data_IF_457651467395
#
_entry.id   IF_457651467395
#
_cell.length_a   1.000
_cell.length_b   1.000
_cell.length_c   1.000
_cell.angle_alpha   90.00
_cell.angle_beta   90.00
_cell.angle_gamma   90.00
#
_symmetry.space_group_name_H-M   'P 1'
#
loop_
_entity.id
_entity.type
_entity.pdbx_description
1 polymer ?
#
# COMPACT_ATOMS: atom_id res chain seq x y z
N UNK A 1 10.91 -16.13 3.01
CA UNK A 1 9.15 -16.33 2.59
C UNK A 1 9.01 -15.21 1.97
N UNK A 2 8.66 -15.13 0.85
CA UNK A 2 8.13 -14.12 -0.47
C UNK A 2 6.83 -13.93 -0.17
N UNK A 3 5.84 -12.87 0.42
CA UNK A 3 4.70 -12.28 0.13
C UNK A 3 4.49 -11.65 -0.58
N UNK A 4 3.80 -11.58 -1.80
CA UNK A 4 3.45 -10.96 -3.01
C UNK A 4 2.50 -10.64 -3.28
N UNK A 5 2.18 -9.53 -3.84
CA UNK A 5 0.81 -8.52 -4.04
C UNK A 5 0.76 -8.52 -5.62
N UNK A 6 -0.34 -9.23 -6.19
CA UNK A 6 -0.70 -8.80 -7.47
C UNK A 6 -1.56 -8.51 -7.73
N UNK A 7 -1.83 -7.85 -9.11
CA UNK A 7 -2.89 -6.99 -9.51
C UNK A 7 -4.03 -7.92 -9.93
N UNK A 8 -3.97 -9.14 -11.03
CA UNK A 8 -4.36 -10.14 -11.40
C UNK A 8 -4.29 -11.15 -11.45
N UNK A 9 -5.39 -11.91 -10.75
CA UNK A 9 -5.31 -13.52 -10.36
C UNK A 9 -4.99 -14.44 -11.35
N UNK A 10 -5.45 -14.50 -12.85
CA UNK A 10 -4.57 -14.78 -14.02
C UNK A 10 -3.18 -14.92 -13.64
N UNK A 11 -2.21 -14.30 -13.03
CA UNK A 11 -0.93 -14.29 -12.97
C UNK A 11 -0.50 -15.18 -12.01
N UNK A 12 -1.45 -15.79 -11.10
CA UNK A 12 -0.88 -16.67 -10.07
C UNK A 12 -0.12 -17.52 -10.42
N UNK A 13 1.00 -17.65 -9.73
CA UNK A 13 2.04 -18.79 -10.44
C UNK A 13 3.30 -18.79 -11.66
N UNK A 14 2.84 -17.19 -11.65
CA UNK A 14 3.65 -16.74 -12.87
C UNK A 14 5.02 -16.09 -12.76
N UNK A 15 6.09 -16.91 -12.40
CA UNK A 15 7.51 -16.29 -11.83
C UNK A 15 8.11 -16.07 -12.86
N UNK A 16 8.38 -14.91 -13.41
CA UNK A 16 9.46 -14.23 -14.42
C UNK A 16 10.89 -14.65 -13.95
N UNK A 17 11.25 -14.50 -12.62
CA UNK A 17 12.56 -14.84 -12.26
C UNK A 17 12.98 -16.34 -11.57
N UNK A 18 13.58 -17.15 -11.63
CA UNK A 18 14.52 -18.20 -10.87
C UNK A 18 14.34 -17.87 -9.48
N UNK A 19 13.39 -18.80 -8.76
CA UNK A 19 13.40 -18.45 -7.10
C UNK A 19 14.90 -19.29 -6.53
N UNK A 20 16.00 -18.27 -5.97
CA UNK A 20 16.83 -18.59 -4.62
C UNK A 20 16.47 -19.69 -4.03
N UNK A 21 17.66 -20.76 -3.64
CA UNK A 21 17.51 -21.60 -2.28
C UNK A 21 17.23 -20.97 -1.18
N UNK A 22 17.16 -19.98 -1.16
CA UNK A 22 16.67 -19.37 0.82
C UNK A 22 15.10 -19.13 0.34
N UNK A 23 14.65 -19.30 -0.52
CA UNK A 23 12.78 -18.73 -1.10
C UNK A 23 12.42 -19.79 -0.40
N UNK A 24 12.10 -20.25 1.15
CA UNK A 24 11.58 -21.69 1.45
C UNK A 24 9.84 -21.67 0.36
N UNK A 25 9.22 -20.55 0.93
CA UNK A 25 7.72 -20.22 0.34
C UNK A 25 7.24 -19.18 -0.37
N UNK A 26 6.60 -18.50 -1.34
CA UNK A 26 5.65 -17.76 -1.69
C UNK A 26 4.28 -17.82 -1.27
N UNK A 27 3.73 -16.73 -0.88
CA UNK A 27 2.63 -16.55 -0.74
C UNK A 27 1.76 -15.22 -1.48
N UNK A 28 1.35 -15.74 -2.28
CA UNK A 28 0.70 -14.25 -3.12
C UNK A 28 -0.85 -14.43 -2.81
N UNK A 29 -1.04 -12.74 -2.85
CA UNK A 29 -2.41 -12.41 -3.22
C UNK A 29 -2.50 -11.64 -3.98
N UNK A 30 -3.85 -11.62 -4.63
CA UNK A 30 -3.64 -10.91 -5.74
C UNK A 30 -5.34 -9.84 -5.62
N UNK A 31 -5.40 -8.58 -6.00
CA UNK A 31 -6.23 -7.86 -5.76
C UNK A 31 -7.50 -7.63 -6.07
N UNK A 32 -7.11 -7.77 -7.66
CA UNK A 32 -8.84 -8.60 -8.14
C UNK A 32 -9.88 -9.99 -7.56
N UNK A 33 -9.11 -10.36 -6.83
CA UNK A 33 -9.74 -11.72 -6.05
C UNK A 33 -10.91 -11.18 -5.04
N UNK A 34 -10.60 -9.83 -4.30
CA UNK A 34 -11.17 -8.74 -3.91
C UNK A 34 -12.64 -8.91 -3.98
N UNK A 35 -12.82 -8.59 -6.00
CA UNK A 35 -14.03 -8.47 -6.40
C UNK A 35 -15.20 -9.83 -6.12
N UNK A 36 -14.16 -10.94 -6.30
CA UNK A 36 -15.09 -11.98 -6.17
C UNK A 36 -15.38 -12.89 -4.80
N UNK A 37 -15.41 -11.95 -4.17
CA UNK A 37 -16.26 -12.12 -2.46
C UNK A 37 -17.36 -12.36 -2.51
N UNK A 38 -18.03 -12.79 -2.19
CA UNK A 38 -19.30 -13.44 -2.22
C UNK A 38 -20.03 -12.06 -1.14
N UNK A 39 -21.20 -11.99 -1.40
CA UNK A 39 -22.24 -11.29 -0.66
C UNK A 39 -22.28 -12.05 0.87
N UNK A 40 -22.80 -11.50 1.48
CA UNK A 40 -22.95 -12.54 2.68
C UNK A 40 -24.13 -12.51 2.96
N UNK A 41 -25.21 -13.48 3.28
CA UNK A 41 -26.66 -13.12 4.09
C UNK A 41 -26.19 -12.86 5.68
N UNK A 42 -25.50 -12.66 6.14
CA UNK A 42 -25.53 -12.21 7.55
C UNK A 42 -25.61 -10.93 7.14
N UNK A 43 -26.61 -9.95 6.88
CA UNK A 43 -27.45 -8.65 7.04
C UNK A 43 -27.08 -8.03 8.22
N UNK A 44 -27.01 -8.66 9.48
CA UNK A 44 -26.24 -8.11 10.45
C UNK A 44 -25.42 -8.41 11.68
N UNK A 45 -24.37 -8.25 10.82
CA UNK A 45 -23.29 -7.85 11.62
C UNK A 45 -23.57 -6.30 12.40
N UNK A 46 -23.21 -6.95 14.01
CA UNK A 46 -22.98 -5.72 14.98
C UNK A 46 -21.64 -5.27 15.30
N UNK A 47 -21.62 -4.37 14.84
CA UNK A 47 -20.23 -3.68 15.18
C UNK A 47 -20.87 -2.69 16.73
N UNK A 48 -19.12 -2.56 17.44
CA UNK A 48 -19.19 -1.78 18.60
C UNK A 48 -19.36 -0.19 17.90
N UNK A 49 -19.17 0.63 19.08
CA UNK A 49 -19.12 1.79 18.85
C UNK A 49 -17.56 2.14 18.32
N UNK A 50 -16.74 1.95 18.98
CA UNK A 50 -15.23 1.44 18.31
C UNK A 50 -15.14 1.44 16.91
N UNK A 51 -15.31 0.05 16.66
CA UNK A 51 -15.44 -0.70 15.40
C UNK A 51 -15.97 0.31 14.24
N UNK A 52 -16.78 0.52 14.41
CA UNK A 52 -17.74 2.09 13.78
C UNK A 52 -16.85 2.82 13.31
N UNK A 53 -16.49 3.67 14.69
CA UNK A 53 -15.62 5.06 14.33
C UNK A 53 -14.23 4.49 13.50
N UNK A 54 -13.35 3.45 13.26
CA UNK A 54 -12.48 3.15 13.03
C UNK A 54 -12.71 2.74 11.72
N UNK A 55 -13.98 2.16 11.53
CA UNK A 55 -14.27 1.57 9.86
C UNK A 55 -14.62 3.48 9.26
N UNK A 56 -15.25 3.24 10.07
CA UNK A 56 -15.71 5.86 9.09
C UNK A 56 -14.11 6.56 9.30
N UNK A 57 -13.37 6.14 10.14
CA UNK A 57 -12.05 7.26 10.01
C UNK A 57 -11.08 6.57 8.83
N UNK A 58 -11.40 5.07 8.24
CA UNK A 58 -10.81 4.24 7.19
C UNK A 58 -11.53 4.92 5.97
N UNK A 59 -12.94 5.28 6.44
CA UNK A 59 -13.39 5.74 4.92
C UNK A 59 -13.33 7.08 4.61
N UNK A 60 -12.83 7.52 5.64
CA UNK A 60 -12.69 9.20 5.63
C UNK A 60 -11.21 9.42 5.42
N UNK A 61 -10.43 8.72 5.10
CA UNK A 61 -8.75 8.97 5.41
C UNK A 61 -8.48 9.75 6.21
N UNK A 62 -8.64 9.08 7.81
CA UNK A 62 -8.71 9.62 8.99
C UNK A 62 -7.87 8.92 9.78
N UNK A 63 -6.53 8.95 9.54
CA UNK A 63 -5.86 8.09 10.14
C UNK A 63 -6.62 7.01 11.65
N UNK A 64 -7.42 5.73 11.42
CA UNK A 64 -8.08 5.08 11.76
C UNK A 64 -6.93 4.39 13.21
N UNK A 65 -7.75 3.85 13.77
CA UNK A 65 -6.72 2.69 14.44
C UNK A 65 -6.66 1.39 13.94
N UNK A 66 -5.38 1.18 13.74
CA UNK A 66 -4.86 0.11 12.36
C UNK A 66 -5.26 -1.44 13.52
N UNK A 67 -5.00 -1.03 14.84
CA UNK A 67 -4.98 -2.04 15.62
C UNK A 67 -6.47 -3.10 15.86
N UNK A 68 -7.27 -1.81 16.23
CA UNK A 68 -8.77 -2.44 16.04
C UNK A 68 -9.25 -2.95 15.12
N UNK A 69 -8.81 -2.30 13.19
CA UNK A 69 -8.82 -3.05 11.89
C UNK A 69 -8.37 -4.87 11.98
N UNK A 70 -7.19 -4.60 12.37
CA UNK A 70 -6.39 -5.98 12.18
C UNK A 70 -6.94 -6.86 13.10
N UNK A 71 -7.44 -6.05 14.44
CA UNK A 71 -8.13 -7.78 15.38
C UNK A 71 -9.62 -7.86 14.68
N UNK A 72 -10.41 -6.90 13.80
CA UNK A 72 -11.56 -7.33 13.22
C UNK A 72 -11.79 -8.15 12.66
N UNK A 73 -10.37 -7.86 11.38
CA UNK A 73 -10.21 -8.88 9.86
C UNK A 73 -9.82 -10.44 10.76
N UNK A 74 -8.86 -10.28 11.64
CA UNK A 74 -8.14 -11.64 11.48
C UNK A 74 -8.65 -12.17 13.22
N UNK A 75 -8.75 -11.46 13.75
CA UNK A 75 -9.96 -12.31 15.09
C UNK A 75 -11.18 -12.64 15.07
N UNK A 76 -12.35 -11.78 14.91
CA UNK A 76 -13.61 -11.89 14.60
C UNK A 76 -13.39 -12.24 12.93
N UNK A 77 -12.65 -12.36 11.80
CA UNK A 77 -12.79 -12.99 10.73
C UNK A 77 -14.06 -12.37 9.98
N UNK A 78 -14.26 -10.94 10.17
CA UNK A 78 -14.56 -10.82 9.27
C UNK A 78 -15.20 -10.25 7.78
N UNK A 79 -16.21 -10.85 6.90
CA UNK A 79 -16.28 -10.62 5.75
C UNK A 79 -16.28 -8.90 5.36
N UNK A 80 -14.86 -8.49 4.35
CA UNK A 80 -15.07 -7.05 3.79
C UNK A 80 -16.73 -6.96 3.63
N UNK A 81 -17.71 -7.73 2.71
CA UNK A 81 -18.66 -7.43 2.43
C UNK A 81 -19.84 -7.48 3.30
N UNK A 82 -19.72 -7.73 4.24
CA UNK A 82 -20.56 -7.64 5.62
C UNK A 82 -20.51 -6.26 5.99
N UNK A 83 -19.51 -5.67 5.98
CA UNK A 83 -19.37 -4.06 6.41
C UNK A 83 -19.86 -3.66 4.73
N UNK A 84 -19.20 -3.39 3.66
CA UNK A 84 -20.01 -2.82 2.78
C UNK A 84 -21.29 -2.91 2.22
N UNK A 85 -21.66 -4.03 2.85
CA UNK A 85 -23.11 -4.45 2.67
C UNK A 85 -23.98 -3.53 3.95
N UNK A 86 -23.24 -3.17 5.02
CA UNK A 86 -24.06 -2.83 6.32
C UNK A 86 -24.90 -1.60 6.14
N UNK A 87 -25.80 -1.52 7.14
CA UNK A 87 -26.88 -0.18 7.10
C UNK A 87 -25.68 1.02 7.85
N UNK A 88 -24.80 0.64 8.73
CA UNK A 88 -23.30 1.37 9.08
C UNK A 88 -22.40 2.45 8.34
N UNK A 89 -22.23 1.37 6.62
CA UNK A 89 -21.35 2.13 5.66
C UNK A 89 -22.17 2.89 5.08
N UNK A 90 -23.65 2.15 4.80
CA UNK A 90 -24.52 3.35 3.75
C UNK A 90 -24.78 4.63 4.63
N UNK A 91 -24.82 4.47 5.98
CA UNK A 91 -24.96 5.84 6.71
C UNK A 91 -23.63 6.65 6.65
N UNK A 92 -22.55 6.55 6.61
CA UNK A 92 -21.53 6.95 6.75
C UNK A 92 -21.23 7.23 5.36
N UNK A 93 -21.64 6.71 4.65
CA UNK A 93 -21.28 7.34 3.26
C UNK A 93 -22.48 8.27 2.71
N UNK A 94 -23.62 7.90 3.16
CA UNK A 94 -24.44 9.36 2.89
C UNK A 94 -24.13 10.48 3.64
N UNK A 95 -23.48 10.49 4.88
CA UNK A 95 -23.00 11.71 6.11
C UNK A 95 -21.98 12.56 5.28
N UNK A 96 -20.74 11.12 4.52
CA UNK A 96 -19.65 11.59 4.00
C UNK A 96 -20.83 12.92 2.17
N UNK A 97 -21.45 12.18 1.69
CA UNK A 97 -21.54 12.78 0.46
C UNK A 97 -22.13 14.17 0.92
N UNK A 98 -23.07 14.20 1.55
CA UNK A 98 -24.04 15.19 1.88
C UNK A 98 -22.61 16.40 2.70
N UNK A 99 -21.87 16.23 3.66
CA UNK A 99 -21.03 16.78 4.18
C UNK A 99 -19.97 17.57 3.09
N UNK A 100 -19.41 16.57 2.19
CA UNK A 100 -18.33 17.12 1.34
C UNK A 100 -18.31 16.55 -0.07
N UNK A 101 -19.29 16.25 -0.71
CA UNK A 101 -19.69 15.62 -2.32
C UNK A 101 -20.89 16.19 -2.39
N UNK A 102 -21.44 17.22 -2.31
CA UNK A 102 -22.94 17.39 -2.16
C UNK A 102 -23.26 17.87 -4.01
N UNK A 103 -22.65 17.58 -4.32
CA UNK A 103 -22.77 18.00 -6.19
C UNK A 103 -22.36 16.90 -6.55
N UNK A 104 -21.92 15.65 -6.21
CA UNK A 104 -21.22 14.47 -6.52
C UNK A 104 -22.86 13.39 -7.24
N UNK A 105 -22.64 12.98 -7.96
CA UNK A 105 -23.48 11.86 -7.82
C UNK A 105 -23.36 10.65 -6.60
N UNK A 106 -24.41 10.20 -6.34
CA UNK A 106 -23.98 8.92 -4.82
C UNK A 106 -23.56 8.22 -5.21
N UNK A 107 -24.06 7.63 -6.94
CA UNK A 107 -23.20 6.45 -7.39
C UNK A 107 -21.83 6.21 -7.80
N UNK A 108 -21.63 7.53 -8.14
CA UNK A 108 -19.88 7.95 -8.19
C UNK A 108 -19.48 7.65 -6.98
N UNK A 109 -19.86 8.29 -5.91
CA UNK A 109 -19.32 7.98 -4.80
C UNK A 109 -19.13 6.82 -4.05
N UNK A 110 -20.61 6.21 -4.23
CA UNK A 110 -20.64 4.82 -3.83
C UNK A 110 -19.44 4.13 -4.14
N UNK A 111 -19.12 3.97 -5.39
CA UNK A 111 -18.12 2.95 -6.40
C UNK A 111 -16.81 3.98 -6.38
N UNK A 112 -16.37 4.72 -5.77
CA UNK A 112 -15.26 5.30 -5.83
C UNK A 112 -15.20 4.72 -3.97
N UNK A 113 -15.73 5.32 -3.07
CA UNK A 113 -15.68 4.69 -1.51
C UNK A 113 -15.25 3.22 -1.85
N UNK A 114 -16.00 2.51 -2.51
CA UNK A 114 -16.07 1.27 -2.51
C UNK A 114 -14.65 0.15 -2.91
N UNK A 115 -14.09 0.83 -3.57
CA UNK A 115 -13.12 0.90 -4.78
C UNK A 115 -12.02 0.79 -3.45
N UNK A 116 -12.18 2.25 -3.63
CA UNK A 116 -10.66 2.22 -1.87
C UNK A 116 -10.19 1.40 -1.05
N UNK A 117 -11.64 1.32 -0.47
CA UNK A 117 -11.87 0.35 0.92
C UNK A 117 -11.89 -0.95 0.70
N UNK A 118 -12.49 -1.35 -0.90
CA UNK A 118 -12.68 -2.96 -1.40
C UNK A 118 -11.15 -3.76 -1.30
N UNK A 119 -9.82 -3.69 -1.58
CA UNK A 119 -8.60 -4.15 -1.90
C UNK A 119 -8.38 -3.84 0.11
N UNK A 120 -8.48 -3.00 0.45
CA UNK A 120 -7.46 -2.76 1.90
C UNK A 120 -8.41 -3.97 3.21
N UNK A 121 -9.87 -4.01 2.92
CA UNK A 121 -10.54 -4.94 3.73
C UNK A 121 -10.22 -6.15 3.23
N UNK A 122 -10.15 -6.42 2.02
CA UNK A 122 -9.91 -7.68 1.41
C UNK A 122 -7.94 -8.20 1.87
N UNK A 123 -7.29 -7.49 2.23
CA UNK A 123 -5.97 -7.92 2.16
C UNK A 123 -5.92 -8.07 4.00
N UNK A 124 -6.80 -7.38 4.13
CA UNK A 124 -6.74 -7.93 6.05
C UNK A 124 -7.44 -8.92 6.46
N UNK A 125 -7.96 -9.24 5.68
CA UNK A 125 -8.58 -11.12 5.68
C UNK A 125 -7.41 -11.99 5.38
N UNK A 126 -6.50 -11.82 4.76
CA UNK A 126 -5.44 -12.49 4.08
C UNK A 126 -4.73 -13.60 4.99
N UNK A 127 -4.06 -14.78 4.73
CA UNK A 127 -3.49 -15.83 5.71
C UNK A 127 -2.00 -15.04 5.85
N UNK A 128 -1.26 -14.34 7.11
CA UNK A 128 -0.54 -14.41 7.53
C UNK A 128 0.31 -15.16 7.57
N UNK A 129 1.94 -14.81 6.98
CA UNK A 129 2.89 -15.82 7.18
C UNK A 129 3.74 -15.72 8.06
N UNK A 130 3.83 -16.70 9.48
CA UNK A 130 4.94 -16.19 10.09
C UNK A 130 6.12 -15.87 10.06
N UNK A 131 6.50 -14.97 10.65
CA UNK A 131 8.32 -14.72 10.15
C UNK A 131 8.66 -13.71 11.62
N UNK A 132 10.28 -13.60 11.94
CA UNK A 132 10.75 -12.79 12.90
C UNK A 132 10.83 -11.57 12.78
N UNK A 133 11.02 -10.69 10.82
CA UNK A 133 10.71 -9.77 10.50
C UNK A 133 9.89 -9.22 8.89
N UNK A 134 9.25 -8.45 9.29
CA UNK A 134 8.21 -8.08 7.86
C UNK A 134 9.19 -7.31 7.23
N UNK A 135 9.52 -7.51 6.06
CA UNK A 135 10.13 -6.06 5.42
C UNK A 135 9.56 -5.93 3.82
N UNK A 136 9.31 -4.85 3.99
CA UNK A 136 8.04 -4.14 2.25
C UNK A 136 9.19 -3.40 1.75
N UNK A 137 9.07 -3.58 0.47
CA UNK A 137 9.61 -2.98 -0.40
C UNK A 137 9.32 -1.41 -0.90
N UNK A 138 7.80 -1.08 -0.48
CA UNK A 138 7.22 0.08 -0.83
C UNK A 138 6.27 0.17 0.18
N UNK A 139 5.69 1.58 0.30
CA UNK A 139 4.49 1.75 1.24
C UNK A 139 3.00 1.13 0.59
N UNK A 140 1.69 1.62 0.95
CA UNK A 140 0.97 1.25 0.41
C UNK A 140 0.51 -0.17 0.26
N UNK A 141 -0.39 -1.12 -0.12
CA UNK A 141 -0.37 -2.20 -0.31
C UNK A 141 0.54 -3.33 0.93
N UNK A 142 1.45 -3.23 0.46
CA UNK A 142 2.66 -4.29 0.41
C UNK A 142 3.04 -3.79 2.12
N UNK A 143 3.79 -2.67 2.23
CA UNK A 143 3.70 -2.22 3.44
C UNK A 143 2.60 -1.93 4.43
N UNK A 144 1.36 -2.33 4.06
CA UNK A 144 -0.13 -2.84 4.80
C UNK A 144 0.35 -3.94 5.76
N UNK A 145 0.75 -5.22 4.66
CA UNK A 145 0.94 -6.02 4.94
C UNK A 145 2.16 -6.37 5.66
N UNK A 146 2.84 -6.00 5.79
CA UNK A 146 4.01 -6.18 6.62
C UNK A 146 3.82 -5.40 7.75
N UNK A 147 2.66 -4.48 8.16
CA UNK A 147 2.41 -4.13 9.41
C UNK A 147 1.28 -4.82 9.79
N UNK A 148 0.68 -5.89 9.20
CA UNK A 148 -0.40 -6.44 9.93
C UNK A 148 0.30 -7.81 10.07
N UNK A 149 1.52 -8.48 9.59
CA UNK A 149 2.49 -9.29 9.92
C UNK A 149 3.32 -9.00 11.14
N UNK A 150 3.75 -7.62 11.36
CA UNK A 150 4.43 -7.16 12.61
C UNK A 150 3.13 -7.26 13.86
N UNK A 151 2.22 -6.52 13.72
CA UNK A 151 1.00 -6.78 14.46
C UNK A 151 0.71 -7.81 15.42
N UNK A 152 0.77 -8.92 14.14
CA UNK A 152 -0.24 -10.25 14.74
C UNK A 152 1.27 -10.74 15.19
N UNK A 153 2.50 -10.85 15.14
CA UNK A 153 3.34 -12.21 15.07
C UNK A 153 4.40 -11.19 16.45
N UNK A 154 4.27 -9.91 16.47
CA UNK A 154 5.31 -9.09 17.96
C UNK A 154 6.71 -8.75 16.77
N UNK A 155 6.25 -8.72 15.42
CA UNK A 155 7.77 -8.76 15.04
C UNK A 155 8.07 -6.99 13.88
N UNK A 156 9.25 -6.67 14.30
CA UNK A 156 9.58 -5.85 13.52
C UNK A 156 9.08 -5.49 11.78
N UNK A 157 8.93 -4.48 11.65
CA UNK A 157 8.69 -3.98 10.29
C UNK A 157 9.67 -3.23 9.70
N UNK A 158 10.50 -3.84 8.79
CA UNK A 158 11.48 -2.90 7.93
C UNK A 158 10.74 -2.26 6.53
N UNK A 159 11.22 -1.45 5.86
CA UNK A 159 10.31 -0.50 5.09
C UNK A 159 11.72 -0.14 4.27
N UNK A 160 11.87 -0.27 3.01
CA UNK A 160 12.59 0.23 2.10
C UNK A 160 12.21 1.14 0.69
N UNK A 161 12.23 2.01 0.11
CA UNK A 161 11.40 2.44 -0.69
C UNK A 161 12.89 2.96 -1.88
N UNK A 162 12.62 2.50 -3.28
CA UNK A 162 13.25 2.50 -4.46
C UNK A 162 12.84 4.20 -4.73
N UNK A 163 11.41 4.24 -4.78
CA UNK A 163 10.74 5.79 -5.45
C UNK A 163 9.98 5.90 -4.21
N UNK A 164 9.30 7.16 -3.78
CA UNK A 164 8.54 7.39 -3.02
C UNK A 164 6.94 7.31 -3.86
N UNK A 165 6.17 5.77 -3.55
CA UNK A 165 5.59 5.46 -3.92
C UNK A 165 4.08 6.22 -3.73
N UNK A 166 3.77 6.80 -2.70
CA UNK A 166 2.81 7.85 -2.48
C UNK A 166 2.94 9.03 -3.31
N UNK A 167 4.27 9.30 -3.96
CA UNK A 167 4.51 10.48 -4.84
C UNK A 167 3.86 9.53 -6.45
N UNK A 168 4.49 8.81 -6.47
CA UNK A 168 4.22 7.98 -7.82
C UNK A 168 2.86 7.70 -7.72
N UNK A 169 1.98 7.38 -7.02
CA UNK A 169 0.28 7.35 -6.84
C UNK A 169 -0.30 8.49 -7.25
N UNK A 170 0.19 9.62 -6.43
CA UNK A 170 -0.33 11.13 -6.52
C UNK A 170 -0.08 11.42 -7.75
N UNK A 171 1.02 11.21 -8.75
CA UNK A 171 0.95 11.35 -9.52
C UNK A 171 0.30 10.87 -11.07
N UNK A 172 0.29 9.51 -10.75
CA UNK A 172 -0.76 8.58 -11.61
C UNK A 172 -2.23 8.97 -11.60
N UNK A 173 -2.80 9.02 -10.14
CA UNK A 173 -4.38 9.77 -9.85
C UNK A 173 -4.62 11.00 -10.57
N UNK A 174 -3.52 12.08 -10.27
CA UNK A 174 -3.66 13.09 -10.97
C UNK A 174 -4.04 12.93 -13.14
N UNK A 175 -3.02 12.44 -13.40
CA UNK A 175 -3.01 11.67 -15.04
C UNK A 175 -4.55 10.60 -15.11
N UNK A 176 -4.68 10.22 -14.56
CA UNK A 176 -6.05 8.93 -14.02
C UNK A 176 -6.94 10.13 -15.29
N UNK A 177 -7.97 9.17 -16.30
CA UNK A 177 -9.22 9.71 -16.42
C UNK A 177 -10.47 8.63 -16.10
N UNK A 178 -10.27 7.47 -15.18
CA UNK A 178 -10.57 6.56 -14.90
C UNK A 178 -11.13 7.16 -13.57
N UNK A 179 -10.46 8.17 -12.79
CA UNK A 179 -10.65 8.74 -11.26
C UNK A 179 -12.16 9.84 -11.78
N UNK A 180 -13.14 9.91 -11.28
CA UNK A 180 -13.74 10.69 -11.56
C UNK A 180 -13.00 12.18 -10.49
N UNK A 181 -13.03 13.16 -11.60
CA UNK A 181 -12.22 14.54 -10.80
C UNK A 181 -12.66 15.25 -9.65
N UNK A 182 -13.88 14.84 -9.10
CA UNK A 182 -14.16 15.31 -7.81
C UNK A 182 -13.29 14.21 -6.84
N UNK A 183 -12.81 13.26 -7.16
CA UNK A 183 -12.65 12.16 -5.88
C UNK A 183 -11.13 12.47 -6.06
N UNK A 184 -10.39 12.70 -6.68
CA UNK A 184 -9.09 13.11 -7.35
C UNK A 184 -7.54 13.01 -5.58
N UNK A 185 -8.47 14.27 -4.80
CA UNK A 185 -7.67 13.91 -3.80
C UNK A 185 -8.00 13.54 -2.78
N UNK A 186 -9.10 12.58 -2.81
CA UNK A 186 -9.78 11.64 -1.80
C UNK A 186 -8.82 10.71 -2.05
N UNK A 187 -8.56 9.89 -3.22
CA UNK A 187 -7.92 8.81 -3.59
C UNK A 187 -5.92 9.56 -3.03
N UNK A 188 -5.72 10.29 -3.71
CA UNK A 188 -4.43 10.97 -3.19
C UNK A 188 -4.14 10.65 -1.33
N UNK A 189 -5.02 11.12 -0.50
CA UNK A 189 -4.93 11.07 0.40
C UNK A 189 -5.11 10.01 1.26
N UNK A 190 -5.99 8.59 0.67
CA UNK A 190 -6.07 7.82 1.07
C UNK A 190 -4.62 7.03 0.98
N UNK A 191 -4.03 6.91 -0.45
CA UNK A 191 -2.53 6.45 -0.11
C UNK A 191 -1.62 7.29 0.84
N UNK A 192 -1.76 9.09 1.48
CA UNK A 192 -1.01 9.52 2.16
C UNK A 192 -1.46 8.39 3.45
N UNK A 193 -2.77 8.01 3.87
CA UNK A 193 -2.68 7.70 5.44
C UNK A 193 -2.67 6.44 5.33
N UNK A 194 -2.47 5.38 4.11
CA UNK A 194 -1.65 4.40 4.22
C UNK A 194 -0.19 4.81 4.89
N UNK A 195 0.78 5.28 3.62
CA UNK A 195 1.97 5.35 3.85
C UNK A 195 2.13 6.18 5.32
N UNK A 196 1.58 7.20 6.00
CA UNK A 196 1.80 7.65 7.11
C UNK A 196 1.49 6.55 8.49
N UNK A 197 0.70 5.36 8.18
CA UNK A 197 0.71 4.50 9.38
C UNK A 197 2.08 3.16 9.04
N UNK A 198 2.18 3.06 8.22
CA UNK A 198 3.43 2.15 7.53
C UNK A 198 4.81 3.27 8.12
N UNK A 199 4.93 4.22 8.14
CA UNK A 199 5.74 5.15 8.52
C UNK A 199 6.14 4.89 10.29
N UNK A 200 4.67 5.03 10.74
CA UNK A 200 4.74 5.48 12.01
C UNK A 200 5.35 3.78 12.69
N UNK A 201 4.58 2.98 11.73
CA UNK A 201 4.75 1.23 12.54
C UNK A 201 6.25 0.32 12.50
N UNK A 202 6.95 1.03 11.14
CA UNK A 202 8.39 0.94 10.82
C UNK A 202 9.31 1.19 12.02
N UNK A 203 9.99 0.01 12.16
CA UNK A 203 11.17 0.25 12.99
C UNK A 203 12.71 0.78 12.50
N UNK A 204 12.77 0.47 10.87
CA UNK A 204 13.42 1.41 10.21
C UNK A 204 13.31 1.32 8.73
N UNK A 205 13.10 3.15 8.13
CA UNK A 205 12.97 2.93 7.16
C UNK A 205 14.39 3.14 5.86
N UNK A 206 14.54 2.55 4.60
CA UNK A 206 15.44 3.02 4.39
C UNK A 206 15.18 3.69 2.48
N UNK A 207 16.42 4.66 2.34
CA UNK A 207 16.16 5.03 0.47
C UNK A 207 17.21 4.87 -0.33
N UNK A 208 17.05 5.16 -1.26
CA UNK A 208 18.89 4.98 -2.14
C UNK A 208 19.28 6.38 -1.95
N UNK A 209 18.67 7.41 -1.81
CA UNK A 209 19.50 8.97 -1.85
C UNK A 209 18.89 10.01 -0.93
N UNK A 210 19.55 10.71 -0.27
CA UNK A 210 19.09 11.77 0.39
C UNK A 210 17.86 12.67 -0.08
N UNK A 211 17.69 13.09 -1.15
CA UNK A 211 16.25 13.55 -1.42
C UNK A 211 14.78 12.76 -1.30
N UNK A 212 15.29 11.41 -1.43
CA UNK A 212 13.99 10.31 -1.11
C UNK A 212 13.71 10.30 0.68
N UNK A 213 15.11 10.84 1.10
CA UNK A 213 15.21 10.63 3.07
C UNK A 213 14.23 11.89 3.07
N UNK A 214 14.46 13.23 2.44
CA UNK A 214 14.30 13.84 3.17
C UNK A 214 12.15 13.88 3.03
N UNK A 215 12.10 14.06 1.38
CA UNK A 215 10.79 13.42 1.18
C UNK A 215 10.25 12.45 2.18
N UNK A 216 10.43 11.64 2.64
CA UNK A 216 9.80 10.19 3.66
C UNK A 216 9.56 11.12 4.98
N UNK A 217 10.41 12.15 5.40
CA UNK A 217 10.45 12.88 6.86
C UNK A 217 9.19 13.91 6.29
N UNK A 218 9.00 14.49 5.18
CA UNK A 218 7.98 15.46 4.91
C UNK A 218 6.77 14.97 4.81
N UNK A 219 6.66 13.69 4.67
CA UNK A 219 5.35 12.84 4.65
C UNK A 219 5.31 12.20 6.03
N UNK A 220 5.64 12.39 6.95
CA UNK A 220 5.96 12.38 8.46
C UNK A 220 6.32 11.07 8.98
N UNK A 221 7.54 10.46 8.40
CA UNK A 221 8.48 9.64 9.24
C UNK A 221 9.32 10.48 9.78
N UNK A 222 9.61 9.94 11.05
CA UNK A 222 10.24 10.38 11.94
C UNK A 222 11.90 10.05 11.38
N UNK A 223 12.65 10.83 11.48
CA UNK A 223 14.09 11.20 10.65
C UNK A 223 14.86 9.98 11.34
N UNK A 224 14.77 9.76 12.66
CA UNK A 224 15.41 8.86 13.34
C UNK A 224 15.54 7.56 12.91
N UNK A 225 14.68 6.82 12.64
CA UNK A 225 14.28 6.14 11.74
C UNK A 225 14.54 5.90 10.31
N UNK A 226 14.92 6.76 9.42
CA UNK A 226 15.25 6.93 8.47
C UNK A 226 16.81 7.32 7.99
N UNK A 227 17.30 6.21 7.12
CA UNK A 227 18.66 5.60 6.78
C UNK A 227 18.86 5.85 5.07
N UNK A 228 19.90 6.37 4.90
CA UNK A 228 19.90 6.16 3.26
C UNK A 228 21.56 5.08 2.81
N UNK A 229 20.27 4.29 2.33
CA UNK A 229 21.30 2.87 1.63
C UNK A 229 21.48 3.09 0.02
N UNK A 230 21.84 3.61 -0.83
CA UNK A 230 22.40 3.80 -1.87
C UNK A 230 22.32 2.20 -3.05
N UNK A 231 22.02 2.20 -3.80
CA UNK A 231 22.22 0.83 -5.10
C UNK A 231 23.57 0.78 -4.85
N UNK A 232 24.44 -0.36 -5.30
CA UNK A 232 25.68 -0.98 -5.70
C UNK A 232 25.62 -1.19 -7.10
N UNK A 233 26.85 -1.29 -7.89
CA UNK A 233 26.98 -1.68 -9.01
C UNK A 233 28.07 -2.90 -8.96
N UNK A 234 27.77 -3.61 -9.58
CA UNK A 234 29.18 -5.01 -9.95
C UNK A 234 30.43 -4.46 -10.23
N UNK A 235 31.30 -3.77 -9.39
CA UNK A 235 32.36 -3.24 -10.05
C UNK A 235 33.31 -3.79 -10.63
N UNK A 236 33.46 -4.64 -11.25
CA UNK A 236 34.05 -6.41 -11.77
C UNK A 236 33.69 -6.43 -13.12
N UNK A 237 32.59 -5.76 -13.32
CA UNK A 237 31.85 -5.51 -14.75
C UNK A 237 32.21 -4.48 -15.61
N UNK A 238 32.83 -3.52 -14.97
CA UNK A 238 33.30 -2.19 -15.46
C UNK A 238 34.34 -1.86 -15.35
N UNK A 239 35.61 -2.58 -14.77
CA UNK A 239 37.30 -1.93 -13.95
C UNK A 239 37.84 -2.27 -15.39
N UNK A 240 37.73 -3.23 -16.00
CA UNK A 240 38.49 -3.26 -17.10
C UNK A 240 37.87 -2.57 -18.59
N UNK A 241 36.63 -1.88 -18.44
CA UNK A 241 36.70 -0.93 -19.86
C UNK A 241 37.65 0.24 -19.70
N UNK A 242 38.35 0.34 -21.16
CA UNK A 242 39.15 1.14 -20.95
C UNK A 242 38.59 2.40 -21.31
N UNK A 243 39.10 3.63 -20.56
CA UNK A 243 39.03 4.54 -20.64
C UNK A 243 39.14 5.34 -22.67
N UNK A 244 38.19 6.42 -22.91
CA UNK A 244 38.64 7.19 -24.13
C UNK A 244 40.04 7.24 -24.32
N UNK A 245 40.35 7.53 -25.49
CA UNK A 245 41.33 7.99 -25.41
C UNK A 245 41.59 9.58 -26.04
N UNK A 246 42.19 10.18 -25.37
CA UNK A 246 42.07 11.85 -25.64
C UNK A 246 41.87 12.52 -27.11
N UNK A 247 40.50 12.74 -27.34
CA UNK A 247 40.58 13.25 -29.14
C UNK A 247 40.02 14.68 -28.95
N UNK A 248 40.20 15.36 -27.58
CA UNK A 248 39.56 17.00 -27.50
C UNK A 248 38.02 17.06 -27.27
N UNK A 249 37.20 15.83 -27.19
CA UNK A 249 35.71 16.00 -27.22
C UNK A 249 35.62 15.46 -25.81
N UNK A 250 34.16 15.99 -25.41
CA UNK A 250 33.52 15.51 -23.57
C UNK A 250 32.66 14.69 -24.35
N UNK A 251 32.53 13.22 -24.12
CA UNK A 251 31.59 12.25 -24.34
C UNK A 251 30.28 12.81 -23.33
N UNK A 252 28.94 12.56 -23.17
CA UNK A 252 28.06 12.84 -22.16
C UNK A 252 27.12 12.04 -22.79
N UNK A 253 26.83 10.69 -21.55
CA UNK A 253 26.24 9.38 -21.83
C UNK A 253 24.71 9.17 -20.91
N UNK A 254 24.00 9.20 -21.19
CA UNK A 254 22.76 9.07 -20.37
C UNK A 254 21.94 8.05 -20.91
N UNK A 255 22.15 6.96 -19.57
CA UNK A 255 21.23 5.33 -20.09
C UNK A 255 19.93 5.81 -18.88
N UNK A 256 18.51 6.29 -19.67
CA UNK A 256 17.39 6.60 -18.69
C UNK A 256 16.68 5.48 -19.43
N UNK A 257 15.46 5.19 -18.15
CA UNK A 257 14.12 4.68 -18.33
C UNK A 257 13.30 6.26 -19.13
N UNK A 258 12.73 5.79 -20.14
CA UNK A 258 11.70 6.63 -20.54
C UNK A 258 10.64 6.27 -20.10
N UNK A 259 9.58 7.21 -19.21
CA UNK A 259 8.51 7.13 -19.12
C UNK A 259 7.57 7.70 -19.95
#
# INVERSE_FOLDING_TARGET
>A
VLWVIGAKARDRGKFVYEMLPNVSSVHEVFLDDALRLKSTREWKVRFTEDETKQLQALMDCARPNWDTLFNLFQTRKLNPMAFLQSEEFLKALTDLCLQKYPYAAFSDSFHTIRSMLLPVLYLLTGRVPKADVYHAISTGYGGLLACLGGSLNHAPVLLTEHGIYTREREEEIIRAEWVVPSFKSRWIRFFYMLSEEIYRRAFRVSSLFYNARRTQIEMGCDGAKCIVIPNGVQYQRFCDIPLKEEDGWVDIGAVVRLA
#
